data_IF_097650413479
#
_entry.id   IF_097650413479
#
_cell.length_a   1.000
_cell.length_b   1.000
_cell.length_c   1.000
_cell.angle_alpha   90.00
_cell.angle_beta   90.00
_cell.angle_gamma   90.00
#
_symmetry.space_group_name_H-M   'P 1'
#
loop_
_entity.id
_entity.type
_entity.pdbx_description
1 polymer ?
#
# COMPACT_ATOMS: atom_id res chain seq x y z
N UNK A 1 -20.61 6.39 18.40
CA UNK A 1 -19.72 6.76 18.72
C UNK A 1 -19.53 8.71 19.18
N UNK A 2 -20.44 9.72 18.07
CA UNK A 2 -20.51 11.48 18.07
C UNK A 2 -21.75 11.55 18.79
N UNK A 3 -22.91 10.78 19.20
CA UNK A 3 -23.72 11.12 20.57
C UNK A 3 -23.11 11.25 21.75
N UNK A 4 -22.63 9.77 21.61
CA UNK A 4 -21.72 9.64 23.12
C UNK A 4 -20.81 10.72 23.35
N UNK A 5 -20.32 11.18 22.31
CA UNK A 5 -19.11 11.96 22.75
C UNK A 5 -20.09 13.54 22.90
N UNK A 6 -21.23 13.91 22.76
CA UNK A 6 -21.88 15.23 22.43
C UNK A 6 -22.14 15.19 24.24
N UNK A 7 -23.02 14.21 24.33
CA UNK A 7 -23.38 13.79 25.59
C UNK A 7 -22.75 13.88 26.75
N UNK A 8 -21.33 12.99 26.78
CA UNK A 8 -20.20 13.27 28.06
C UNK A 8 -19.58 14.78 27.88
N UNK A 9 -19.49 15.22 26.60
CA UNK A 9 -18.86 16.96 26.88
C UNK A 9 -19.83 17.18 27.13
N UNK A 10 -21.53 17.28 27.01
CA UNK A 10 -22.46 18.14 27.79
C UNK A 10 -22.28 17.59 29.18
N UNK A 11 -22.46 16.53 29.94
CA UNK A 11 -21.91 16.39 31.15
C UNK A 11 -20.70 16.73 31.30
N UNK A 12 -19.70 16.65 31.21
CA UNK A 12 -18.35 17.64 31.79
C UNK A 12 -18.62 18.72 32.24
N UNK A 13 -19.51 19.44 31.22
CA UNK A 13 -20.18 21.01 31.04
C UNK A 13 -20.13 21.46 32.23
N UNK A 14 -21.54 20.46 32.52
CA UNK A 14 -22.63 20.68 33.28
C UNK A 14 -22.09 20.39 34.94
N UNK A 15 -21.05 19.67 35.14
CA UNK A 15 -20.70 19.47 36.40
C UNK A 15 -19.07 20.59 36.34
N UNK A 16 -19.20 20.91 35.59
CA UNK A 16 -17.70 22.29 35.87
C UNK A 16 -16.27 21.62 35.64
N UNK A 17 -16.16 20.47 35.16
CA UNK A 17 -15.07 19.34 34.76
C UNK A 17 -14.34 20.28 33.72
N UNK A 18 -15.14 21.04 32.04
CA UNK A 18 -14.82 21.47 31.56
C UNK A 18 -15.64 23.15 31.04
N UNK A 19 -14.60 23.39 31.33
CA UNK A 19 -15.40 25.61 30.87
C UNK A 19 -15.75 25.62 29.68
N UNK A 20 -16.73 26.39 29.75
CA UNK A 20 -17.67 26.94 28.32
C UNK A 20 -16.73 27.15 27.08
N UNK A 21 -16.00 28.39 26.99
CA UNK A 21 -15.00 28.33 26.22
C UNK A 21 -13.30 27.34 25.63
N UNK A 22 -13.74 26.10 26.52
CA UNK A 22 -12.79 24.70 26.32
C UNK A 22 -13.43 24.15 25.36
N UNK A 23 -14.80 24.13 25.25
CA UNK A 23 -15.65 23.85 23.86
C UNK A 23 -15.57 24.12 22.68
N UNK A 24 -14.83 25.35 22.68
CA UNK A 24 -14.78 26.01 21.16
C UNK A 24 -13.66 25.65 20.53
N UNK A 25 -12.74 24.61 21.36
CA UNK A 25 -11.41 24.21 20.64
C UNK A 25 -11.70 23.15 19.74
N UNK A 26 -13.15 21.99 20.22
CA UNK A 26 -13.18 20.77 19.71
C UNK A 26 -13.93 21.06 18.69
N UNK A 27 -13.60 19.89 17.47
CA UNK A 27 -14.17 20.19 16.59
C UNK A 27 -15.13 19.21 16.34
N UNK A 28 -16.36 19.15 16.11
CA UNK A 28 -17.10 17.89 15.43
C UNK A 28 -17.17 17.56 14.51
N UNK A 29 -17.92 16.15 14.07
CA UNK A 29 -17.42 15.20 13.04
C UNK A 29 -17.90 16.14 11.76
N UNK A 30 -18.74 16.69 11.64
CA UNK A 30 -19.03 17.44 10.79
C UNK A 30 -18.14 18.37 10.15
N UNK A 31 -17.89 19.06 11.29
CA UNK A 31 -16.89 19.98 11.09
C UNK A 31 -15.19 19.73 11.13
N UNK A 32 -15.02 18.52 11.06
CA UNK A 32 -13.88 17.80 10.73
C UNK A 32 -13.71 16.89 9.26
N UNK A 33 -15.33 16.58 8.67
CA UNK A 33 -15.17 16.14 7.43
C UNK A 33 -15.18 17.45 7.02
N UNK A 34 -15.91 18.30 6.87
CA UNK A 34 -16.24 19.50 5.99
C UNK A 34 -14.66 20.38 5.88
N UNK A 35 -14.05 20.11 6.95
CA UNK A 35 -12.56 20.94 6.61
C UNK A 35 -11.32 20.19 6.13
N UNK A 36 -11.85 18.38 5.98
CA UNK A 36 -10.92 17.75 5.44
C UNK A 36 -11.36 17.91 3.75
N UNK A 37 -12.91 17.84 3.59
CA UNK A 37 -13.42 17.83 2.16
C UNK A 37 -13.47 19.16 1.47
N UNK A 38 -12.85 20.05 1.97
CA UNK A 38 -12.65 21.77 1.09
C UNK A 38 -11.14 21.86 0.56
N UNK A 39 -10.22 20.74 1.27
CA UNK A 39 -8.95 20.74 0.43
C UNK A 39 -8.92 19.35 -0.63
N UNK A 40 -7.40 19.39 -1.37
CA UNK A 40 -7.36 18.51 -1.80
C UNK A 40 -6.88 17.11 -1.07
N UNK A 41 -7.59 16.22 -1.68
CA UNK A 41 -7.74 14.47 -1.00
C UNK A 41 -7.57 13.46 -1.71
N UNK A 42 -7.29 12.04 -0.99
CA UNK A 42 -6.75 11.21 -1.70
C UNK A 42 -7.45 10.43 -0.83
N UNK A 43 -9.17 9.21 -1.09
CA UNK A 43 -9.39 8.57 -0.41
C UNK A 43 -9.13 7.16 -0.64
N UNK A 44 -9.09 6.37 0.38
CA UNK A 44 -8.52 4.88 -0.14
C UNK A 44 -9.44 3.53 0.35
N UNK A 45 -10.11 3.01 -0.22
CA UNK A 45 -10.93 2.43 0.33
C UNK A 45 -11.11 0.79 -0.33
N UNK A 46 -11.29 -0.48 0.62
CA UNK A 46 -10.69 -1.75 0.16
C UNK A 46 -12.22 -1.87 -0.94
N UNK A 47 -13.04 -1.41 -0.97
CA UNK A 47 -14.29 -1.85 -1.93
C UNK A 47 -15.24 -0.42 -2.08
N UNK A 48 -15.06 -0.52 -3.49
CA UNK A 48 -15.39 0.73 -4.24
C UNK A 48 -16.93 1.41 -3.96
N UNK A 49 -17.03 2.35 -3.13
CA UNK A 49 -17.68 3.16 -2.48
C UNK A 49 -18.01 4.42 -2.24
N UNK A 50 -19.08 5.09 -2.06
CA UNK A 50 -19.02 6.56 -1.90
C UNK A 50 -19.25 6.45 -0.20
N UNK A 51 -17.96 7.36 0.14
CA UNK A 51 -18.03 7.78 1.58
C UNK A 51 -18.75 8.83 1.97
N UNK A 52 -19.28 8.79 2.89
CA UNK A 52 -20.46 9.86 3.53
C UNK A 52 -19.58 10.75 3.86
N UNK A 53 -20.15 12.16 3.30
CA UNK A 53 -19.52 13.22 3.89
C UNK A 53 -18.64 13.73 3.17
N UNK A 54 -17.89 13.33 2.23
CA UNK A 54 -16.74 13.68 1.17
C UNK A 54 -17.28 13.86 -0.08
N UNK A 55 -16.88 14.62 -0.71
CA UNK A 55 -17.46 14.82 -2.31
C UNK A 55 -16.50 14.32 -3.04
N UNK A 56 -16.55 13.30 -4.13
CA UNK A 56 -15.13 12.51 -4.83
C UNK A 56 -15.76 12.96 -6.51
N UNK A 57 -14.55 14.20 -7.21
CA UNK A 57 -14.49 14.02 -8.21
C UNK A 57 -14.18 12.82 -8.95
N UNK A 58 -13.35 12.13 -8.99
CA UNK A 58 -12.90 10.92 -9.57
C UNK A 58 -12.36 10.01 -8.93
N UNK A 59 -12.54 8.96 -9.57
CA UNK A 59 -12.57 7.02 -8.98
C UNK A 59 -11.56 6.39 -9.92
N UNK A 60 -10.32 5.70 -8.97
CA UNK A 60 -9.68 5.27 -9.79
C UNK A 60 -9.78 4.06 -8.94
N UNK A 61 -10.10 2.73 -9.53
CA UNK A 61 -10.30 1.26 -9.15
C UNK A 61 -9.28 0.44 -9.86
N UNK A 62 -8.35 0.45 -8.47
CA UNK A 62 -6.95 -0.27 -8.68
C UNK A 62 -7.22 -1.90 -8.20
N UNK A 63 -7.35 -2.42 -9.75
CA UNK A 63 -7.53 -4.17 -9.02
C UNK A 63 -6.03 -4.52 -8.68
N UNK A 64 -5.92 -5.24 -7.75
CA UNK A 64 -4.96 -5.56 -7.08
C UNK A 64 -4.89 -7.59 -6.24
N UNK A 65 -4.23 -7.89 -6.44
CA UNK A 65 -4.00 -9.44 -6.03
C UNK A 65 -2.76 -9.52 -5.05
N UNK A 66 -2.98 -10.40 -4.27
CA UNK A 66 -2.18 -10.81 -3.27
C UNK A 66 -1.21 -11.86 -4.02
N UNK A 67 0.63 -11.92 -3.61
CA UNK A 67 1.28 -12.99 -4.14
C UNK A 67 1.57 -13.43 -2.89
N UNK A 68 1.33 -15.24 -2.95
CA UNK A 68 1.78 -15.79 -1.45
C UNK A 68 3.30 -15.93 -1.20
N UNK A 69 4.03 -15.57 0.02
CA UNK A 69 5.01 -15.60 0.38
C UNK A 69 5.52 -17.11 -0.64
N UNK A 70 6.99 -17.13 -0.77
CA UNK A 70 7.74 -18.52 -1.45
C UNK A 70 8.21 -19.12 -0.45
N UNK A 71 8.36 -18.41 0.70
CA UNK A 71 9.13 -18.92 2.13
C UNK A 71 10.03 -20.49 1.74
N UNK A 72 11.26 -19.89 0.72
CA UNK A 72 12.25 -20.81 0.89
C UNK A 72 11.77 -21.71 -0.44
N UNK A 73 10.76 -21.95 -1.07
CA UNK A 73 10.68 -22.91 -2.52
C UNK A 73 10.89 -21.52 -3.26
N UNK A 74 12.20 -22.20 -3.55
CA UNK A 74 12.94 -21.92 -5.26
C UNK A 74 12.21 -22.12 -6.25
N UNK A 75 11.94 -23.33 -6.48
CA UNK A 75 11.68 -23.66 -7.53
C UNK A 75 10.03 -22.86 -8.21
N UNK A 76 9.19 -22.90 -7.34
CA UNK A 76 7.97 -21.96 -7.46
C UNK A 76 8.08 -20.45 -7.89
N UNK A 77 8.80 -20.48 -7.25
CA UNK A 77 9.36 -18.58 -7.52
C UNK A 77 10.09 -18.95 -9.35
N UNK A 78 11.00 -19.23 -9.53
CA UNK A 78 11.77 -19.88 -10.59
C UNK A 78 9.97 -20.03 -11.65
N UNK A 79 9.41 -20.49 -11.46
CA UNK A 79 8.29 -21.00 -12.39
C UNK A 79 7.64 -19.77 -12.22
N UNK A 80 6.89 -19.02 -11.29
CA UNK A 80 5.91 -17.95 -11.65
C UNK A 80 7.09 -16.91 -12.23
N UNK A 81 8.33 -16.54 -11.69
CA UNK A 81 9.01 -15.70 -12.51
C UNK A 81 9.03 -15.64 -14.34
N UNK A 82 9.14 -17.27 -14.61
CA UNK A 82 9.47 -17.77 -16.22
C UNK A 82 7.72 -17.31 -16.94
N UNK A 83 6.51 -17.34 -15.99
CA UNK A 83 5.04 -16.84 -16.31
C UNK A 83 5.05 -15.43 -16.51
N UNK A 84 5.98 -14.56 -15.22
CA UNK A 84 5.53 -13.18 -15.13
C UNK A 84 6.63 -12.38 -16.65
N UNK A 85 7.09 -13.12 -16.62
CA UNK A 85 8.43 -12.27 -17.88
C UNK A 85 7.43 -12.82 -19.29
N UNK A 86 7.23 -14.22 -19.55
CA UNK A 86 5.94 -14.06 -20.80
C UNK A 86 5.05 -13.64 -20.93
N UNK A 87 4.62 -12.72 -19.76
CA UNK A 87 3.18 -12.13 -19.53
C UNK A 87 3.72 -10.86 -19.82
N UNK A 88 4.98 -10.03 -19.83
CA UNK A 88 5.68 -8.93 -19.70
C UNK A 88 5.32 -8.01 -18.31
N UNK A 89 5.21 -9.04 -17.30
CA UNK A 89 5.08 -8.23 -15.69
C UNK A 89 6.64 -7.19 -15.80
N UNK A 90 6.47 -6.59 -14.92
CA UNK A 90 7.89 -5.93 -14.29
C UNK A 90 7.66 -6.41 -13.00
N UNK A 91 8.90 -6.95 -12.77
CA UNK A 91 8.79 -7.99 -11.26
C UNK A 91 10.16 -7.27 -10.37
N UNK A 92 9.21 -6.82 -9.05
CA UNK A 92 10.22 -6.55 -8.19
C UNK A 92 9.99 -7.30 -6.67
N UNK A 93 11.36 -7.96 -7.00
CA UNK A 93 11.81 -9.05 -6.03
C UNK A 93 12.56 -7.98 -4.34
N UNK A 94 12.00 -8.18 -3.35
CA UNK A 94 12.03 -7.43 -1.84
C UNK A 94 12.64 -8.89 -1.14
N UNK A 95 13.88 -8.23 -0.63
CA UNK A 95 15.58 -9.31 0.20
C UNK A 95 15.55 -8.18 1.31
N UNK A 96 15.72 -8.92 2.28
CA UNK A 96 15.60 -7.94 3.48
C UNK A 96 17.81 -7.63 3.35
N UNK A 97 19.14 -8.39 2.76
CA UNK A 97 19.88 -7.42 2.66
C UNK A 97 20.49 -7.74 1.31
N UNK A 98 21.88 -6.78 1.22
CA UNK A 98 22.34 -6.77 -0.34
C UNK A 98 23.05 -8.21 -0.89
N UNK A 99 23.54 -8.66 0.36
CA UNK A 99 23.71 -10.05 -0.02
C UNK A 99 23.38 -11.08 -0.51
N UNK A 100 21.87 -11.58 0.16
CA UNK A 100 20.99 -11.67 -0.32
C UNK A 100 20.29 -11.73 -1.81
N UNK A 101 19.93 -10.36 -2.36
CA UNK A 101 19.71 -9.66 -3.47
C UNK A 101 20.75 -10.58 -4.31
N UNK A 102 22.19 -10.40 -3.85
CA UNK A 102 22.96 -10.57 -5.15
C UNK A 102 23.30 -11.97 -5.18
N UNK A 103 23.12 -12.69 -4.53
CA UNK A 103 22.92 -14.04 -4.73
C UNK A 103 21.50 -14.76 -5.33
N UNK A 104 20.44 -13.98 -5.07
CA UNK A 104 19.18 -14.70 -5.61
C UNK A 104 19.26 -14.00 -7.11
N UNK A 105 20.10 -13.03 -7.94
CA UNK A 105 20.09 -12.83 -9.12
C UNK A 105 21.30 -13.51 -10.04
N UNK A 106 22.45 -14.24 -8.62
CA UNK A 106 23.39 -15.13 -9.43
C UNK A 106 22.52 -16.30 -9.43
N UNK A 107 21.87 -17.04 -8.54
CA UNK A 107 20.99 -18.29 -8.45
C UNK A 107 19.45 -18.38 -9.67
N UNK A 108 19.38 -17.21 -9.98
CA UNK A 108 18.25 -16.85 -10.93
C UNK A 108 18.86 -17.03 -12.26
N UNK A 109 20.15 -16.51 -12.51
CA UNK A 109 20.88 -16.89 -13.92
C UNK A 109 20.83 -18.20 -14.16
N UNK A 110 20.85 -19.08 -13.45
CA UNK A 110 21.30 -20.52 -13.77
C UNK A 110 19.68 -21.57 -14.07
N UNK A 111 18.54 -20.27 -13.99
CA UNK A 111 17.42 -21.00 -14.76
C UNK A 111 16.90 -20.62 -15.81
N UNK A 112 17.93 -19.19 -16.34
CA UNK A 112 17.76 -18.92 -17.67
C UNK A 112 16.89 -17.28 -17.40
N UNK A 113 16.82 -16.62 -15.90
CA UNK A 113 16.11 -15.33 -15.68
C UNK A 113 17.26 -14.56 -15.40
N UNK A 114 16.92 -13.97 -16.08
CA UNK A 114 18.27 -12.16 -16.01
C UNK A 114 17.50 -11.61 -15.09
N UNK A 115 17.85 -11.54 -13.98
CA UNK A 115 17.38 -10.63 -12.74
C UNK A 115 18.76 -10.00 -12.25
N UNK A 116 18.43 -8.73 -11.99
CA UNK A 116 19.49 -7.94 -11.52
C UNK A 116 19.12 -7.30 -9.95
N UNK A 117 20.46 -6.62 -9.20
CA UNK A 117 20.51 -6.53 -8.02
C UNK A 117 20.60 -4.73 -8.07
N UNK A 118 19.32 -4.17 -7.69
CA UNK A 118 19.63 -2.45 -7.27
C UNK A 118 19.77 -2.19 -5.99
N UNK A 119 21.10 -0.95 -5.96
CA UNK A 119 21.19 -0.49 -4.70
C UNK A 119 20.80 0.34 -3.98
N UNK A 120 20.27 1.45 -5.21
CA UNK A 120 19.77 2.82 -4.99
C UNK A 120 18.84 3.16 -4.78
N UNK A 121 17.67 2.26 -5.53
CA UNK A 121 16.50 1.94 -5.81
C UNK A 121 15.72 3.18 -6.99
N UNK A 122 16.33 3.42 -7.44
CA UNK A 122 16.13 5.25 -7.94
C UNK A 122 15.78 4.58 -9.55
N UNK A 123 16.25 4.05 -9.85
CA UNK A 123 15.80 2.86 -11.43
C UNK A 123 14.55 2.22 -11.23
N UNK A 124 13.51 2.98 -12.28
CA UNK A 124 12.46 1.63 -12.74
C UNK A 124 12.55 0.77 -12.65
N UNK A 125 11.52 -0.35 -12.61
CA UNK A 125 11.62 -1.80 -13.11
C UNK A 125 10.79 -1.56 -14.72
N UNK A 126 11.44 -2.27 -15.63
CA UNK A 126 10.79 -2.28 -17.01
C UNK A 126 9.54 -3.72 -16.47
N UNK A 127 8.58 -3.33 -18.14
CA UNK A 127 8.10 -4.62 -18.50
C UNK A 127 8.93 -5.96 -18.72
N UNK A 128 8.96 -6.95 -18.38
CA UNK A 128 9.98 -8.40 -18.49
C UNK A 128 11.06 -8.27 -17.74
N UNK A 129 11.09 -7.22 -17.14
CA UNK A 129 12.55 -7.05 -16.17
C UNK A 129 12.38 -8.17 -14.56
N UNK A 130 13.45 -8.92 -14.24
CA UNK A 130 13.65 -8.60 -12.62
C UNK A 130 14.15 -8.57 -12.01
N UNK A 131 14.22 -7.03 -11.37
CA UNK A 131 14.49 -6.32 -10.37
C UNK A 131 14.91 -6.70 -9.53
N UNK A 132 15.87 -6.56 -8.28
CA UNK A 132 15.85 -7.12 -6.78
C UNK A 132 16.39 -5.93 -6.06
N UNK A 133 15.20 -5.64 -4.64
CA UNK A 133 15.90 -4.57 -4.32
C UNK A 133 16.28 -5.00 -2.86
N UNK A 134 17.17 -4.48 -1.84
CA UNK A 134 16.94 -4.30 -0.25
C UNK A 134 15.86 -3.80 0.34
N UNK A 135 15.06 -4.21 1.13
CA UNK A 135 13.64 -3.86 1.46
C UNK A 135 13.10 -4.65 2.62
N UNK A 136 11.91 -4.31 2.89
CA UNK A 136 11.05 -5.36 3.77
C UNK A 136 9.64 -5.13 2.65
N UNK A 137 9.05 -6.30 2.46
CA UNK A 137 7.69 -6.30 2.05
C UNK A 137 7.06 -7.11 3.30
N UNK A 138 5.82 -6.73 3.74
CA UNK A 138 5.04 -7.43 4.26
C UNK A 138 4.09 -8.62 3.83
N UNK A 139 3.77 -8.24 2.42
CA UNK A 139 2.89 -8.87 1.60
C UNK A 139 3.38 -8.53 0.35
N UNK A 140 3.23 -10.11 -0.61
CA UNK A 140 3.61 -9.67 -1.97
C UNK A 140 2.10 -9.43 -2.45
N UNK A 141 2.37 -8.33 -3.61
CA UNK A 141 1.27 -7.84 -4.51
C UNK A 141 1.14 -7.83 -6.03
N UNK A 142 0.43 -7.47 -6.65
CA UNK A 142 0.49 -7.87 -8.31
C UNK A 142 -0.47 -6.96 -8.10
N UNK A 143 -0.51 -6.00 -9.51
CA UNK A 143 -1.68 -5.24 -10.16
C UNK A 143 -1.20 -5.22 -11.65
N UNK A 144 -2.32 -6.10 -12.04
CA UNK A 144 -2.78 -6.60 -13.31
C UNK A 144 -2.51 -5.77 -14.31
N UNK A 145 -3.35 -4.88 -13.84
CA UNK A 145 -3.46 -3.82 -15.13
C UNK A 145 -2.25 -3.42 -15.91
N UNK A 146 -1.26 -2.71 -14.53
CA UNK A 146 -0.31 -2.35 -15.43
C UNK A 146 0.78 -3.20 -14.84
N UNK A 147 0.66 -4.71 -15.05
CA UNK A 147 1.12 -5.58 -15.04
C UNK A 147 2.63 -5.55 -14.45
N UNK A 148 2.24 -5.58 -12.89
CA UNK A 148 3.73 -5.16 -11.79
C UNK A 148 3.02 -6.34 -10.82
N UNK A 149 4.29 -6.59 -10.33
CA UNK A 149 4.08 -7.42 -9.57
C UNK A 149 5.49 -7.20 -8.67
N UNK A 150 5.31 -7.16 -7.03
CA UNK A 150 6.30 -7.21 -5.64
C UNK A 150 5.72 -8.23 -4.90
N UNK A 151 7.12 -8.88 -4.64
CA UNK A 151 7.55 -10.27 -3.73
C UNK A 151 8.99 -10.05 -3.31
#
# INVERSE_FOLDING_TARGET
>A
VDAEFGDSMANRLQKGYVLPGQTDVIWDKNQIIAKIDSGEKVLFTAIAQKIQGFSVDDFVEVGSRNVSPYNGKFEILVQDLKKYKEQKYAVLLVTGSKTRGQRLAEDLREFEISAFFEEDGERQVMPGEVMIIKGQLRSGFMYPMIKFVAC
#
